data_IF_184545952198
#
_entry.id   IF_184545952198
#
_cell.length_a   1.000
_cell.length_b   1.000
_cell.length_c   1.000
_cell.angle_alpha   90.00
_cell.angle_beta   90.00
_cell.angle_gamma   90.00
#
_symmetry.space_group_name_H-M   'P 1'
#
loop_
_entity.id
_entity.type
_entity.pdbx_description
1 polymer ?
#
# COMPACT_ATOMS: atom_id res chain seq x y z
N UNK A 1 -7.24 14.97 13.14
CA UNK A 1 -6.84 13.63 11.98
C UNK A 1 -8.11 13.38 11.32
N UNK A 2 -7.82 13.42 9.95
CA UNK A 2 -8.93 12.47 9.23
C UNK A 2 -9.65 11.13 9.66
N UNK A 3 -8.02 10.43 9.19
CA UNK A 3 -8.23 8.96 9.49
C UNK A 3 -7.32 8.59 10.67
N UNK A 4 -8.55 7.51 11.12
CA UNK A 4 -8.21 6.88 12.91
C UNK A 4 -7.02 5.63 12.29
N UNK A 5 -7.89 5.20 11.62
CA UNK A 5 -6.46 3.68 10.92
C UNK A 5 -6.56 4.07 9.33
N UNK A 6 -5.51 3.42 9.10
CA UNK A 6 -4.94 3.38 7.67
C UNK A 6 -4.29 1.96 7.44
N UNK A 7 -4.74 1.78 5.76
CA UNK A 7 -3.81 0.93 5.32
C UNK A 7 -2.90 1.79 4.26
N UNK A 8 -1.66 1.14 4.36
CA UNK A 8 -0.25 2.31 3.55
C UNK A 8 0.02 1.08 2.64
N UNK A 9 0.05 1.06 1.11
CA UNK A 9 0.38 -0.07 0.21
C UNK A 9 2.02 0.33 -0.21
N UNK A 10 2.96 -0.07 -0.12
CA UNK A 10 4.15 0.19 -0.58
C UNK A 10 4.58 -0.99 -1.31
N UNK A 11 5.04 -0.11 -2.79
CA UNK A 11 5.93 -0.82 -4.07
C UNK A 11 7.38 -1.49 -3.37
N UNK A 12 7.64 -2.89 -3.27
CA UNK A 12 9.04 -2.97 -2.62
C UNK A 12 10.60 -2.49 -3.53
N UNK A 13 10.10 -1.65 -4.01
CA UNK A 13 11.16 -0.54 -4.73
C UNK A 13 11.64 0.50 -3.81
N UNK A 14 10.64 0.94 -2.99
CA UNK A 14 11.15 1.67 -1.55
C UNK A 14 12.53 1.08 -0.67
N UNK A 15 12.63 -0.34 -0.39
CA UNK A 15 13.24 -0.74 0.15
C UNK A 15 14.86 -1.10 -0.79
N UNK A 16 14.82 -0.40 -1.99
CA UNK A 16 15.72 -0.73 -2.84
C UNK A 16 16.83 0.08 -3.24
N UNK A 17 16.18 1.34 -3.12
CA UNK A 17 16.58 2.29 -3.61
C UNK A 17 17.17 2.11 -5.58
N UNK A 18 18.32 1.86 -6.00
CA UNK A 18 18.36 2.18 -7.27
C UNK A 18 19.22 0.93 -7.73
N UNK A 19 18.60 -0.46 -6.93
CA UNK A 19 19.65 -1.26 -6.91
C UNK A 19 18.63 -2.79 -7.21
N UNK A 20 18.65 -3.78 -6.37
CA UNK A 20 18.23 -5.31 -6.18
C UNK A 20 17.87 -5.69 -4.50
N UNK A 21 16.90 -6.20 -4.31
CA UNK A 21 16.88 -6.89 -3.13
C UNK A 21 16.18 -5.20 -1.99
N UNK A 22 17.23 -5.09 -0.62
CA UNK A 22 17.26 -4.54 0.63
C UNK A 22 18.18 -4.01 0.81
N UNK A 23 18.21 -2.38 0.83
CA UNK A 23 18.89 -1.16 1.14
C UNK A 23 18.82 -1.06 2.54
N UNK A 24 19.64 -1.01 3.54
CA UNK A 24 19.32 -1.13 4.66
C UNK A 24 19.19 0.85 5.09
N UNK A 25 19.65 1.35 4.48
CA UNK A 25 19.55 2.75 4.31
C UNK A 25 18.59 3.62 4.30
N UNK A 26 17.67 2.48 2.68
CA UNK A 26 16.26 3.16 2.37
C UNK A 26 15.15 2.93 2.89
N UNK A 27 15.58 1.61 3.44
CA UNK A 27 14.81 1.23 4.70
C UNK A 27 14.47 1.37 5.75
N UNK A 28 15.54 1.96 6.39
CA UNK A 28 15.54 3.22 7.36
C UNK A 28 14.89 4.21 7.41
N UNK A 29 15.54 5.26 6.05
CA UNK A 29 14.93 6.32 5.33
C UNK A 29 13.17 6.24 5.09
N UNK A 30 12.49 4.90 5.22
CA UNK A 30 10.99 4.70 4.92
C UNK A 30 10.64 4.58 6.34
N UNK A 31 11.42 3.93 6.87
CA UNK A 31 10.62 3.25 8.95
C UNK A 31 10.75 5.24 9.12
N UNK A 32 11.47 6.13 9.20
CA UNK A 32 11.68 7.09 10.00
C UNK A 32 10.01 8.15 9.46
N UNK A 33 9.58 7.96 8.47
CA UNK A 33 8.86 9.13 7.33
C UNK A 33 7.45 8.06 8.25
N UNK A 34 7.19 6.60 8.15
CA UNK A 34 6.22 5.81 8.98
C UNK A 34 5.96 6.54 10.47
N UNK A 35 7.43 6.45 11.00
CA UNK A 35 7.51 6.33 12.92
C UNK A 35 7.26 8.03 12.75
N UNK A 36 6.68 8.86 12.11
CA UNK A 36 6.64 10.70 12.18
C UNK A 36 4.66 10.77 12.08
N UNK A 37 4.59 9.72 10.92
CA UNK A 37 2.84 9.70 10.89
C UNK A 37 2.35 8.56 12.21
N UNK A 38 2.84 7.59 12.81
CA UNK A 38 2.71 6.75 13.77
C UNK A 38 2.74 7.72 15.09
N UNK A 39 3.39 9.01 15.09
CA UNK A 39 3.72 9.44 16.06
C UNK A 39 2.57 10.60 16.43
N UNK A 40 1.46 10.40 15.24
CA UNK A 40 0.53 11.44 15.46
C UNK A 40 -0.68 10.34 15.87
N UNK A 41 -0.20 9.03 16.53
CA UNK A 41 -1.74 8.43 17.10
C UNK A 41 -2.29 7.85 16.13
N UNK A 42 -2.04 7.64 14.51
CA UNK A 42 -2.90 6.90 13.62
C UNK A 42 -2.41 5.55 13.92
N UNK A 43 -3.61 4.39 13.45
CA UNK A 43 -3.51 2.95 13.71
C UNK A 43 -2.69 2.70 11.93
N UNK A 44 -1.74 2.03 12.09
CA UNK A 44 -0.85 1.79 10.69
C UNK A 44 -0.69 0.77 10.40
N UNK A 45 -1.57 -0.25 8.92
CA UNK A 45 -1.03 -1.20 8.65
C UNK A 45 -1.09 -1.03 7.60
N UNK A 46 -0.03 -2.15 7.26
CA UNK A 46 1.32 -1.88 5.73
C UNK A 46 1.71 -3.11 5.26
N UNK A 47 0.96 -3.16 3.73
CA UNK A 47 1.15 -4.26 2.98
C UNK A 47 2.02 -3.95 1.97
N UNK A 48 3.45 -4.53 2.13
CA UNK A 48 4.68 -3.63 0.93
C UNK A 48 4.69 -4.88 -0.44
N UNK A 49 5.13 -4.79 -1.24
CA UNK A 49 4.98 -5.56 -2.40
C UNK A 49 6.48 -6.31 -2.76
N UNK A 50 6.60 -7.44 -3.73
CA UNK A 50 7.85 -7.94 -3.70
C UNK A 50 8.30 -7.68 -5.27
N UNK A 51 8.39 -6.41 -5.88
CA UNK A 51 8.79 -6.17 -6.88
C UNK A 51 10.49 -6.08 -6.92
N UNK A 52 10.53 -5.75 -5.88
CA UNK A 52 12.70 -5.62 -6.09
C UNK A 52 13.25 -7.15 -5.55
N UNK A 53 12.79 -7.99 -5.50
CA UNK A 53 13.37 -9.43 -5.86
C UNK A 53 12.53 -10.02 -6.76
N UNK A 54 11.44 -10.03 -6.91
CA UNK A 54 10.84 -10.65 -7.93
C UNK A 54 9.24 -10.06 -8.71
N UNK A 55 9.52 -10.14 -10.28
CA UNK A 55 8.21 -9.39 -11.16
C UNK A 55 8.28 -10.61 -11.82
N UNK A 56 7.03 -11.29 -11.50
CA UNK A 56 6.71 -12.41 -12.11
C UNK A 56 6.34 -12.57 -13.51
N UNK A 57 5.28 -11.03 -13.90
CA UNK A 57 5.33 -10.79 -15.42
C UNK A 57 6.29 -10.84 -15.90
N UNK A 58 7.75 -10.37 -15.84
CA UNK A 58 9.20 -9.92 -16.89
C UNK A 58 9.61 -11.47 -16.50
N UNK A 59 10.01 -11.71 -15.08
CA UNK A 59 11.46 -12.73 -14.81
C UNK A 59 10.40 -14.30 -14.90
N UNK A 60 8.96 -14.13 -14.73
CA UNK A 60 8.88 -15.85 -14.87
C UNK A 60 8.37 -16.32 -16.62
N UNK A 61 8.92 -15.80 -17.09
CA UNK A 61 9.24 -16.56 -18.35
C UNK A 61 9.39 -18.26 -18.56
N UNK A 62 8.37 -18.72 -19.04
CA UNK A 62 8.32 -20.25 -19.20
C UNK A 62 8.00 -20.79 -17.79
N UNK A 63 7.79 -20.14 -16.66
CA UNK A 63 7.60 -20.81 -15.42
C UNK A 63 6.14 -21.17 -15.62
N UNK A 64 5.75 -22.01 -14.57
CA UNK A 64 4.25 -22.08 -14.01
C UNK A 64 3.78 -20.42 -13.25
N UNK A 65 2.55 -20.26 -13.83
CA UNK A 65 2.45 -18.39 -13.03
C UNK A 65 2.41 -18.74 -11.47
N UNK A 66 1.36 -19.75 -11.24
CA UNK A 66 1.37 -19.79 -9.79
C UNK A 66 2.54 -19.96 -8.62
N UNK A 67 3.71 -21.08 -9.36
CA UNK A 67 5.04 -20.54 -8.87
C UNK A 67 5.46 -19.51 -8.40
N UNK A 68 5.63 -18.77 -10.00
CA UNK A 68 6.22 -17.28 -10.27
C UNK A 68 5.73 -16.12 -9.13
N UNK A 69 4.04 -16.44 -8.65
CA UNK A 69 3.43 -15.65 -7.97
C UNK A 69 3.93 -15.91 -6.44
N UNK A 70 4.06 -16.85 -6.06
CA UNK A 70 4.56 -17.58 -4.74
C UNK A 70 5.85 -17.44 -4.60
N UNK A 71 6.91 -17.43 -5.99
CA UNK A 71 8.22 -16.63 -5.15
C UNK A 71 7.87 -15.15 -4.68
N UNK A 72 6.87 -14.07 -5.40
CA UNK A 72 6.98 -13.00 -5.35
C UNK A 72 6.77 -13.19 -3.89
N UNK A 73 5.35 -13.54 -3.42
CA UNK A 73 4.50 -13.79 -2.22
C UNK A 73 5.55 -14.02 -1.26
N UNK A 74 7.25 -14.70 -1.01
CA UNK A 74 8.34 -15.02 -0.34
C UNK A 74 8.97 -13.90 -0.70
N UNK A 75 8.99 -13.01 -1.36
CA UNK A 75 9.74 -11.78 -1.22
C UNK A 75 9.08 -10.62 -0.72
N UNK A 76 7.99 -10.62 -0.27
CA UNK A 76 6.77 -9.71 0.29
C UNK A 76 7.02 -9.97 1.68
N UNK A 77 7.24 -11.32 1.92
CA UNK A 77 7.75 -11.48 3.59
C UNK A 77 9.06 -11.06 3.77
N UNK A 78 10.27 -11.56 2.81
CA UNK A 78 11.35 -10.82 3.25
C UNK A 78 11.54 -9.51 3.58
N UNK A 79 10.46 -8.55 2.62
CA UNK A 79 10.22 -7.21 2.64
C UNK A 79 9.73 -6.64 3.96
N UNK A 80 8.76 -7.33 4.33
CA UNK A 80 7.90 -7.52 5.60
C UNK A 80 8.92 -7.76 6.90
N UNK A 81 9.77 -8.50 7.50
CA UNK A 81 10.63 -8.85 7.86
C UNK A 81 11.78 -7.70 8.16
N UNK A 82 12.16 -7.28 7.14
CA UNK A 82 13.53 -5.79 7.17
C UNK A 82 12.72 -4.85 7.39
N UNK A 83 11.26 -4.30 7.25
CA UNK A 83 10.69 -3.50 7.21
C UNK A 83 10.48 -3.12 9.07
N UNK A 84 10.12 -4.53 9.24
CA UNK A 84 9.93 -4.54 11.05
C UNK A 84 10.92 -4.25 11.83
N UNK A 85 12.02 -4.35 11.37
CA UNK A 85 13.22 -4.48 12.33
C UNK A 85 13.63 -2.94 12.12
N UNK A 86 13.60 -2.63 10.84
CA UNK A 86 13.99 -0.87 10.62
C UNK A 86 13.08 0.11 11.72
N UNK A 87 11.83 -0.44 11.63
CA UNK A 87 10.45 0.07 12.15
C UNK A 87 10.91 0.15 13.95
N UNK A 88 11.44 -1.14 14.30
CA UNK A 88 11.80 -1.39 15.79
C UNK A 88 12.84 -0.97 16.35
N UNK A 89 13.95 -0.38 15.28
CA UNK A 89 15.27 0.13 15.28
C UNK A 89 15.32 1.74 15.62
N UNK A 90 13.84 2.36 15.41
CA UNK A 90 13.39 3.17 15.52
C UNK A 90 12.17 3.57 16.30
N UNK A 91 12.20 2.34 17.29
CA UNK A 91 10.88 3.23 18.00
C UNK A 91 10.12 2.74 18.22
N UNK A 92 9.25 1.92 16.88
CA UNK A 92 7.87 1.67 16.60
C UNK A 92 7.43 0.38 16.78
N UNK A 93 6.36 -0.01 17.36
CA UNK A 93 6.54 -1.57 17.82
C UNK A 93 5.58 -2.05 16.72
N UNK A 94 6.33 -3.09 16.01
CA UNK A 94 5.62 -3.67 15.04
C UNK A 94 5.48 -5.28 14.85
N UNK A 95 4.30 -5.60 14.37
CA UNK A 95 4.30 -7.00 14.13
C UNK A 95 3.95 -7.85 13.01
N UNK A 96 4.84 -8.65 12.08
CA UNK A 96 4.40 -9.41 10.53
C UNK A 96 3.47 -10.27 10.69
N UNK A 97 2.37 -9.83 9.76
CA UNK A 97 1.55 -11.37 9.85
C UNK A 97 1.58 -11.59 8.51
N UNK A 98 1.74 -13.30 8.13
CA UNK A 98 1.31 -13.23 6.63
C UNK A 98 -0.09 -14.59 6.41
N UNK A 99 0.22 -14.49 4.83
CA UNK A 99 -0.98 -14.73 4.62
C UNK A 99 -0.38 -16.46 4.41
N UNK A 100 0.79 -17.03 4.37
CA UNK A 100 1.70 -18.26 4.01
C UNK A 100 1.81 -18.17 5.43
N UNK A 101 1.91 -19.55 5.89
CA UNK A 101 2.28 -20.07 6.73
C UNK A 101 3.87 -19.95 7.22
N UNK A 102 4.67 -19.58 7.79
CA UNK A 102 5.75 -19.57 8.64
C UNK A 102 6.13 -19.04 9.46
N UNK A 103 6.02 -20.22 10.59
CA UNK A 103 5.85 -19.71 11.76
C UNK A 103 6.69 -19.20 12.69
N UNK A 104 8.20 -20.05 11.91
CA UNK A 104 9.49 -19.75 12.45
C UNK A 104 9.63 -17.89 12.52
N UNK A 105 8.92 -17.04 11.65
CA UNK A 105 9.22 -15.65 11.35
C UNK A 105 8.44 -14.97 11.38
N UNK A 106 7.25 -15.30 11.18
CA UNK A 106 5.95 -14.32 11.25
C UNK A 106 4.75 -14.73 11.64
N UNK A 107 4.01 -14.51 12.33
CA UNK A 107 2.81 -15.00 12.63
C UNK A 107 2.04 -14.89 11.50
N UNK A 108 0.83 -15.83 11.78
CA UNK A 108 0.04 -16.37 10.54
C UNK A 108 -1.21 -15.19 10.58
N UNK A 109 -1.93 -14.68 9.81
CA UNK A 109 -2.81 -13.53 9.32
C UNK A 109 -4.07 -14.33 10.16
N UNK A 110 -4.45 -13.63 10.93
CA UNK A 110 -5.62 -13.51 11.95
C UNK A 110 -6.00 -12.12 12.14
N UNK A 111 -7.54 -11.99 11.78
CA UNK A 111 -8.12 -10.52 11.32
C UNK A 111 -8.19 -10.10 12.54
N UNK A 112 -8.56 -10.60 13.56
CA UNK A 112 -9.07 -10.07 15.13
C UNK A 112 -7.87 -9.85 15.56
N UNK A 113 -6.35 -10.27 15.23
CA UNK A 113 -5.37 -10.58 15.94
C UNK A 113 -4.63 -9.17 15.27
N UNK A 114 -4.69 -9.10 13.70
CA UNK A 114 -4.30 -7.65 13.23
C UNK A 114 -4.78 -6.42 13.84
N UNK A 115 -5.93 -6.30 14.14
CA UNK A 115 -6.81 -5.64 14.64
C UNK A 115 -6.55 -4.91 15.92
N UNK A 116 -6.71 -6.17 16.83
CA UNK A 116 -5.86 -6.09 18.34
C UNK A 116 -4.16 -5.52 18.26
N UNK A 117 -3.48 -5.82 17.42
CA UNK A 117 -2.31 -4.86 17.35
C UNK A 117 -2.38 -3.28 17.37
N UNK A 118 -3.04 -2.94 16.27
CA UNK A 118 -3.36 -1.91 16.15
C UNK A 118 -3.68 -1.23 16.83
N UNK A 119 -4.79 -1.45 17.61
CA UNK A 119 -5.27 -0.57 18.69
C UNK A 119 -4.54 -0.87 19.74
N UNK A 120 -3.69 -1.63 20.43
CA UNK A 120 -2.59 -1.26 21.37
C UNK A 120 -1.26 -0.54 20.39
N UNK A 121 -1.21 0.14 19.21
CA UNK A 121 -0.25 1.01 19.13
C UNK A 121 0.87 0.27 18.52
N UNK A 122 0.66 -0.55 17.87
CA UNK A 122 1.64 -1.49 16.67
C UNK A 122 1.13 -1.15 15.52
N UNK A 123 2.63 -1.23 14.44
CA UNK A 123 2.05 -1.05 13.39
C UNK A 123 2.05 -2.49 12.82
N UNK A 124 1.04 -3.24 11.99
CA UNK A 124 0.85 -4.19 11.13
C UNK A 124 1.54 -4.23 10.07
N UNK A 125 2.38 -5.53 9.51
CA UNK A 125 2.87 -5.20 8.36
C UNK A 125 1.98 -6.48 7.86
N UNK A 126 1.58 -6.98 6.62
CA UNK A 126 1.26 -8.12 6.44
C UNK A 126 2.08 -8.19 4.95
N UNK A 127 2.31 -9.52 4.89
CA UNK A 127 3.24 -10.29 3.75
C UNK A 127 2.47 -11.17 3.36
N UNK A 128 2.76 -11.73 2.21
CA UNK A 128 2.28 -12.62 1.24
C UNK A 128 0.77 -11.83 0.67
N UNK A 129 0.56 -11.47 0.38
CA UNK A 129 -0.51 -10.57 0.27
C UNK A 129 -1.99 -11.59 0.77
N UNK A 130 -2.82 -11.98 -0.28
CA UNK A 130 -3.88 -12.82 -0.37
C UNK A 130 -3.29 -14.28 0.30
N UNK A 131 -2.10 -14.78 -0.06
CA UNK A 131 -1.88 -16.19 -0.29
C UNK A 131 -2.09 -16.42 -1.57
N UNK A 132 -2.68 -16.15 -2.62
CA UNK A 132 -3.37 -16.94 -3.33
C UNK A 132 -2.30 -16.63 -4.84
N UNK A 133 -2.07 -17.01 -5.66
CA UNK A 133 -1.50 -16.78 -7.27
C UNK A 133 -2.68 -16.24 -7.41
N UNK A 134 -2.48 -15.35 -8.86
CA UNK A 134 -2.93 -14.94 -9.68
C UNK A 134 -3.76 -13.76 -9.08
N UNK A 135 -3.46 -13.31 -7.33
CA UNK A 135 -3.75 -11.86 -6.91
C UNK A 135 -2.96 -10.67 -6.63
N UNK A 136 -2.89 -9.96 -6.98
CA UNK A 136 -1.97 -8.62 -7.43
C UNK A 136 -1.76 -8.26 -5.99
N UNK A 137 -0.80 -7.58 -5.41
CA UNK A 137 -0.22 -7.00 -3.73
C UNK A 137 -1.58 -5.74 -3.73
N UNK A 138 -1.69 -5.07 -5.08
CA UNK A 138 -3.11 -4.06 -5.06
C UNK A 138 -4.33 -4.44 -4.41
N UNK A 139 -4.87 -5.76 -4.75
CA UNK A 139 -6.32 -6.92 -4.42
C UNK A 139 -6.01 -7.08 -3.35
N UNK A 140 -4.63 -7.25 -2.62
CA UNK A 140 -4.56 -7.62 -1.08
C UNK A 140 -5.02 -6.62 -0.28
N UNK A 141 -3.65 -5.18 -0.82
CA UNK A 141 -3.92 -4.01 0.08
C UNK A 141 -5.41 -3.92 0.18
N UNK A 142 -6.21 -3.90 -0.73
CA UNK A 142 -7.61 -3.36 -1.04
C UNK A 142 -8.11 -4.32 0.25
N UNK A 143 -7.72 -5.65 -0.30
CA UNK A 143 -8.63 -6.68 0.93
C UNK A 143 -8.69 -6.38 1.95
N UNK A 144 -7.13 -6.02 2.97
CA UNK A 144 -6.54 -5.86 4.19
C UNK A 144 -7.33 -4.96 4.34
N UNK A 145 -7.18 -3.63 3.83
CA UNK A 145 -7.90 -2.33 4.35
C UNK A 145 -8.90 -2.82 4.93
N UNK A 146 -10.30 -3.23 3.86
CA UNK A 146 -11.29 -3.73 4.42
C UNK A 146 -11.83 -4.61 5.40
N UNK A 147 -10.75 -5.84 5.90
CA UNK A 147 -11.00 -6.91 6.93
C UNK A 147 -10.44 -5.98 8.12
N UNK A 148 -9.39 -4.79 8.08
CA UNK A 148 -9.09 -4.02 9.04
C UNK A 148 -10.11 -3.29 10.08
N UNK A 149 -10.98 -2.79 8.85
CA UNK A 149 -12.17 -1.36 9.21
C UNK A 149 -10.79 -0.63 8.75
N UNK A 150 -10.25 -0.17 7.82
CA UNK A 150 -9.60 1.10 7.77
C UNK A 150 -10.11 1.96 6.93
N UNK A 151 -10.11 3.13 7.52
CA UNK A 151 -10.75 4.56 7.10
C UNK A 151 -10.29 4.43 5.46
N UNK A 152 -9.12 4.40 5.23
CA UNK A 152 -8.59 4.96 3.13
C UNK A 152 -7.44 3.63 3.87
N UNK A 153 -7.15 3.48 1.85
CA UNK A 153 -5.90 2.89 1.67
C UNK A 153 -5.11 3.70 0.77
N UNK A 154 -4.33 4.57 1.92
CA UNK A 154 -2.96 5.18 1.10
C UNK A 154 -1.49 4.28 0.40
N UNK A 155 -1.78 4.68 -0.94
CA UNK A 155 -1.19 4.23 -2.24
C UNK A 155 -0.18 4.99 -1.89
N UNK A 156 0.80 4.47 -1.55
CA UNK A 156 2.33 5.52 -1.63
C UNK A 156 3.23 5.13 -3.35
N UNK A 157 3.32 6.23 -3.65
CA UNK A 157 3.87 6.07 -5.52
C UNK A 157 5.73 6.95 -5.04
N UNK A 158 6.25 6.16 -5.32
CA UNK A 158 8.05 6.98 -5.65
C UNK A 158 8.13 8.21 -6.48
N UNK A 159 8.46 9.50 -6.82
CA UNK A 159 8.33 10.67 -7.70
C UNK A 159 7.23 10.81 -8.37
N UNK A 160 5.82 10.26 -7.75
CA UNK A 160 5.03 10.77 -8.56
C UNK A 160 3.81 10.92 -7.48
N UNK A 161 2.96 12.43 -7.66
CA UNK A 161 2.52 13.00 -6.32
C UNK A 161 1.38 13.11 -6.52
N UNK A 162 0.90 12.01 -7.60
CA UNK A 162 -1.36 12.36 -8.02
C UNK A 162 -1.17 10.87 -8.64
N UNK A 163 -1.97 11.31 -9.36
CA UNK A 163 -3.02 10.51 -10.45
C UNK A 163 -2.70 11.56 -11.32
N UNK A 164 -2.59 10.97 -12.92
CA UNK A 164 -2.34 12.10 -14.22
C UNK A 164 -3.41 11.38 -14.73
N UNK A 165 -3.73 12.26 -16.31
CA UNK A 165 -4.50 12.01 -17.61
C UNK A 165 -3.61 11.30 -18.39
N UNK A 166 -2.17 11.31 -18.24
CA UNK A 166 -0.80 10.80 -18.61
C UNK A 166 0.23 10.93 -17.83
N UNK A 167 1.37 9.66 -18.80
CA UNK A 167 2.54 10.06 -17.84
C UNK A 167 3.34 11.20 -17.98
N UNK A 168 2.97 11.73 -16.62
CA UNK A 168 4.17 13.02 -16.36
C UNK A 168 5.39 12.99 -16.81
N UNK A 169 6.34 11.33 -16.75
CA UNK A 169 7.59 11.58 -16.95
C UNK A 169 7.83 11.74 -18.41
N UNK A 170 6.56 11.30 -19.35
CA UNK A 170 6.62 11.01 -20.88
C UNK A 170 6.09 12.69 -21.19
N UNK A 171 5.01 12.77 -20.99
CA UNK A 171 4.27 14.25 -20.64
C UNK A 171 4.22 15.32 -20.36
N UNK A 172 5.30 16.47 -19.97
CA UNK A 172 5.28 17.22 -18.85
C UNK A 172 4.16 18.05 -19.13
N UNK A 173 3.04 17.76 -20.32
CA UNK A 173 1.09 18.77 -20.05
C UNK A 173 0.80 17.94 -19.57
N UNK A 174 1.08 16.76 -18.73
CA UNK A 174 0.06 16.07 -18.06
C UNK A 174 -0.34 16.56 -16.84
N UNK A 175 -1.80 16.52 -16.81
CA UNK A 175 -2.67 17.45 -15.86
C UNK A 175 -3.14 16.14 -14.46
N UNK A 176 -2.80 16.68 -13.42
CA UNK A 176 -2.95 15.68 -11.84
C UNK A 176 -4.36 16.25 -11.86
N UNK A 177 -4.96 15.10 -11.48
CA UNK A 177 -6.10 15.09 -10.48
C UNK A 177 -6.33 15.53 -9.19
N UNK A 178 -7.25 16.35 -8.77
CA UNK A 178 -6.73 16.06 -6.74
C UNK A 178 -8.37 15.27 -6.87
N UNK A 179 -8.96 15.04 -7.70
CA UNK A 179 -10.42 13.87 -7.10
C UNK A 179 -10.83 12.93 -8.49
N UNK A 180 -11.02 11.95 -8.31
CA UNK A 180 -11.32 10.69 -9.49
C UNK A 180 -12.78 10.14 -8.52
N UNK A 181 -13.64 9.97 -9.46
CA UNK A 181 -14.68 9.14 -9.14
C UNK A 181 -13.92 7.25 -9.32
N UNK A 182 -14.14 6.41 -8.60
CA UNK A 182 -13.52 4.62 -9.05
C UNK A 182 -14.19 4.37 -10.23
N UNK A 183 -15.42 4.96 -11.00
CA UNK A 183 -16.01 4.63 -12.45
C UNK A 183 -14.64 5.66 -13.12
N UNK A 184 -14.35 6.70 -12.86
CA UNK A 184 -13.00 7.74 -13.36
C UNK A 184 -12.32 7.15 -13.87
N UNK A 185 -11.63 6.23 -12.90
CA UNK A 185 -10.19 5.68 -12.83
C UNK A 185 -10.69 4.28 -13.62
N UNK A 186 -11.93 3.48 -13.51
CA UNK A 186 -12.31 2.77 -14.72
C UNK A 186 -11.94 2.73 -16.11
N UNK A 187 -12.61 3.89 -16.03
CA UNK A 187 -13.49 3.64 -17.57
C UNK A 187 -12.55 4.54 -18.44
N UNK A 188 -11.48 5.38 -17.95
CA UNK A 188 -10.30 6.42 -18.46
C UNK A 188 -8.97 5.49 -18.53
N UNK A 189 -8.97 4.34 -17.77
CA UNK A 189 -7.89 3.20 -17.41
C UNK A 189 -6.98 3.64 -17.04
N UNK A 190 -6.70 4.77 -15.71
CA UNK A 190 -6.18 5.39 -14.95
C UNK A 190 -5.38 4.27 -14.29
N UNK A 191 -4.39 4.48 -14.58
CA UNK A 191 -3.12 3.59 -13.77
C UNK A 191 -2.95 4.26 -12.56
N UNK A 192 -4.01 3.68 -11.92
CA UNK A 192 -3.94 3.85 -10.10
C UNK A 192 -3.54 2.70 -9.27
N UNK A 193 -4.46 1.51 -9.89
CA UNK A 193 -3.79 0.31 -8.81
C UNK A 193 -4.60 -0.92 -10.07
N UNK A 194 -4.95 -2.04 -9.96
CA UNK A 194 -5.46 -3.12 -10.68
C UNK A 194 -6.83 -2.55 -10.89
N UNK A 195 -7.29 -3.12 -11.94
CA UNK A 195 -8.76 -3.37 -11.51
C UNK A 195 -9.67 -4.07 -10.56
N UNK A 196 -9.01 -4.99 -10.16
CA UNK A 196 -10.04 -5.68 -8.88
C UNK A 196 -9.75 -4.92 -7.91
N UNK A 197 -8.72 -4.28 -7.33
CA UNK A 197 -8.72 -3.67 -6.46
C UNK A 197 -9.80 -2.66 -6.39
N UNK A 198 -9.84 -1.71 -7.56
CA UNK A 198 -10.29 -0.50 -7.66
C UNK A 198 -12.04 -1.21 -7.40
N UNK A 199 -12.19 -1.84 -8.02
CA UNK A 199 -13.58 -2.38 -7.86
C UNK A 199 -13.96 -3.18 -6.40
N UNK A 200 -12.91 -3.74 -5.88
CA UNK A 200 -12.84 -3.82 -4.45
C UNK A 200 -13.32 -2.94 -3.75
N UNK A 201 -12.66 -1.76 -3.78
CA UNK A 201 -12.89 -0.64 -2.92
C UNK A 201 -13.93 0.10 -3.13
N UNK A 202 -14.25 0.17 -4.60
CA UNK A 202 -16.09 0.84 -4.93
C UNK A 202 -17.08 0.12 -4.22
N UNK A 203 -17.22 -0.94 -4.48
CA UNK A 203 -18.28 -1.85 -3.93
C UNK A 203 -18.48 -1.77 -2.07
N UNK A 204 -17.33 -1.43 -1.63
CA UNK A 204 -17.10 -1.18 -0.36
C UNK A 204 -17.07 0.33 0.07
N UNK A 205 -17.21 1.22 -0.59
CA UNK A 205 -17.02 2.72 -0.24
C UNK A 205 -15.55 3.23 0.37
N UNK A 206 -14.15 2.21 0.24
CA UNK A 206 -12.80 2.46 0.89
C UNK A 206 -12.36 3.55 -0.35
N UNK A 207 -12.08 4.39 0.44
CA UNK A 207 -11.09 5.71 -0.23
C UNK A 207 -10.03 5.50 -0.38
N UNK A 208 -9.51 5.71 -1.38
CA UNK A 208 -7.99 5.57 -1.93
C UNK A 208 -7.38 6.84 -2.01
N UNK A 209 -6.13 7.20 -1.33
CA UNK A 209 -5.05 8.39 -1.81
C UNK A 209 -3.60 7.91 -2.09
N UNK A 210 -3.79 8.44 -3.28
CA UNK A 210 -2.32 8.37 -4.00
C UNK A 210 -1.74 9.53 -3.98
N UNK A 211 -0.59 9.19 -3.23
CA UNK A 211 0.77 10.49 -3.30
C UNK A 211 2.09 9.94 -3.40
N UNK A 212 2.90 11.04 -3.26
CA UNK A 212 4.40 10.63 -3.03
C UNK A 212 4.88 10.11 -1.66
N UNK A 213 5.39 9.66 -1.62
CA UNK A 213 5.37 8.72 -0.36
C UNK A 213 6.72 9.95 0.60
N UNK A 214 8.13 10.42 -0.24
CA UNK A 214 9.05 11.06 -0.08
C UNK A 214 9.03 12.69 -0.27
N UNK A 215 7.88 13.03 -0.28
CA UNK A 215 7.43 14.76 -0.42
C UNK A 215 7.45 14.71 1.20
N UNK A 216 7.65 16.18 1.25
CA UNK A 216 8.21 16.71 2.70
C UNK A 216 6.55 16.79 3.27
N UNK A 217 6.29 15.92 4.64
CA UNK A 217 5.28 15.31 5.39
C UNK A 217 4.42 14.85 5.12
N UNK A 218 4.44 14.11 3.56
CA UNK A 218 3.46 13.87 2.92
C UNK A 218 2.30 12.95 3.37
N UNK A 219 3.32 11.86 4.21
CA UNK A 219 1.95 11.17 4.67
C UNK A 219 1.29 11.17 6.11
N UNK A 220 1.75 12.16 6.71
CA UNK A 220 1.21 12.69 7.98
C UNK A 220 0.52 14.04 7.28
N UNK A 221 0.13 14.69 6.46
CA UNK A 221 -0.22 15.56 5.93
C UNK A 221 -1.37 14.69 5.23
N UNK A 222 -1.71 13.63 4.76
CA UNK A 222 -2.66 12.75 4.04
C UNK A 222 -3.04 12.43 5.60
N UNK A 223 -2.63 11.92 6.65
CA UNK A 223 -3.62 11.25 7.63
C UNK A 223 -4.28 12.62 8.10
N UNK A 224 -3.53 13.99 8.07
CA UNK A 224 -4.39 14.79 8.59
C UNK A 224 -5.23 15.22 8.32
N UNK A 225 -5.51 15.01 6.66
CA UNK A 225 -6.60 15.18 6.10
C UNK A 225 -6.87 16.40 5.10
N UNK A 226 -5.46 16.78 4.73
CA UNK A 226 -4.82 17.45 3.52
C UNK A 226 -4.94 17.07 2.71
N UNK A 227 -5.67 18.27 1.35
CA UNK A 227 -5.16 17.61 0.04
C UNK A 227 -3.98 17.99 -0.72
N UNK A 228 -3.06 16.30 -0.34
CA UNK A 228 -2.16 15.50 -0.85
C UNK A 228 -1.89 14.31 -1.96
N UNK A 229 -1.83 14.97 -3.25
CA UNK A 229 -2.18 13.85 -3.88
C UNK A 229 -3.33 13.91 -4.46
N UNK A 230 -4.05 12.88 -5.25
CA UNK A 230 -5.43 12.26 -5.48
C UNK A 230 -6.12 11.42 -4.41
N UNK A 231 -7.13 11.93 -4.60
CA UNK A 231 -8.32 11.48 -3.71
C UNK A 231 -9.40 10.38 -4.49
N UNK A 232 -8.97 9.29 -4.48
CA UNK A 232 -10.14 8.07 -5.34
C UNK A 232 -11.48 7.81 -4.48
N UNK A 233 -13.10 8.08 -4.80
CA UNK A 233 -13.93 8.14 -3.50
C UNK A 233 -14.92 7.55 -4.56
N UNK A 234 -15.84 7.43 -3.81
CA UNK A 234 -17.43 7.28 -4.51
C UNK A 234 -18.00 9.05 -4.86
N UNK A 235 -18.23 9.26 -6.04
CA UNK A 235 -18.70 10.68 -6.21
C UNK A 235 -19.83 11.01 -5.96
N UNK A 236 -20.06 11.84 -4.85
CA UNK A 236 -20.98 12.60 -4.62
C UNK A 236 -21.90 12.43 -5.58
N UNK A 237 -23.28 11.81 -5.34
CA UNK A 237 -24.26 12.31 -6.35
C UNK A 237 -24.60 13.54 -6.63
N UNK A 238 -24.54 13.97 -7.64
CA UNK A 238 -25.09 15.50 -7.74
C UNK A 238 -26.22 14.95 -7.85
N UNK A 239 -26.82 15.95 -7.03
CA UNK A 239 -28.61 15.48 -7.03
C UNK A 239 -29.41 16.18 -8.80
N UNK A 240 -29.62 14.82 -9.23
CA UNK A 240 -30.45 15.00 -10.54
C UNK A 240 -31.71 16.05 -10.19
N UNK A 241 -31.00 17.17 -10.96
CA UNK A 241 -32.44 17.97 -10.89
C UNK A 241 -33.56 17.46 -11.80
N UNK A 242 -34.50 17.16 -11.30
CA UNK A 242 -36.10 17.11 -11.89
C UNK A 242 -36.22 18.13 -12.60
#
# INVERSE_FOLDING_TARGET
MKYKRVLLKLSGEFMTGNGFGIQPETTKALAQEIAKAHALGVQIAIVVGGGNFWRGAKQGVGMDRASADYIGMLGTIMNALALQDALEFVGVPTRVQTALTIQEVAEPYIRRRAIRHLEKGRVVIFGAGTGNPYVTTDSGAALRGLEINADAVLFAKNKVDGVYDDDPRKNPSAKKYDELSYMDVLSQGLEVMDKTAISLCMDNSLPIVVFDMFSDGALERVIQGEHVGTLVHASAKTPTSI
#
